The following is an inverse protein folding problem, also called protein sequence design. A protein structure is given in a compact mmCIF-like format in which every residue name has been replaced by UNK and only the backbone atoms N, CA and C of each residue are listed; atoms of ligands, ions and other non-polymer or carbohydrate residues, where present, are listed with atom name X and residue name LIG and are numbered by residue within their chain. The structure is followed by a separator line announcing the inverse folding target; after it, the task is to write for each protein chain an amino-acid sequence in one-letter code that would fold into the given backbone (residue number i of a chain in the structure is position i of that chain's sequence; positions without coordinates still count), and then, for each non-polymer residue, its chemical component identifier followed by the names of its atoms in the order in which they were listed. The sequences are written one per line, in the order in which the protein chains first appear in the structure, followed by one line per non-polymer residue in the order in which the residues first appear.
data_IF_770392643289
#
_entry.id   IF_770392643289
#
_cell.length_a   1.000
_cell.length_b   1.000
_cell.length_c   1.000
_cell.angle_alpha   90.00
_cell.angle_beta   90.00
_cell.angle_gamma   90.00
#
_symmetry.space_group_name_H-M   'P 1'
#
loop_
_entity.id
_entity.type
_entity.pdbx_description
1 polymer ?
#
# COMPACT_ATOMS: atom_id res chain seq x y z
N UNK A 1 5.75 6.83 2.48
CA UNK A 1 6.01 5.42 2.53
C UNK A 1 6.51 4.77 3.40
N UNK A 2 7.30 3.75 3.36
CA UNK A 2 7.69 2.39 4.51
C UNK A 2 9.42 2.64 3.68
N UNK A 3 10.39 2.41 4.99
CA UNK A 3 11.37 2.72 4.34
C UNK A 3 12.08 1.57 3.07
N UNK A 4 12.87 2.02 2.40
CA UNK A 4 12.99 1.36 0.94
C UNK A 4 13.17 -0.17 0.87
N UNK A 5 14.14 -0.44 1.89
CA UNK A 5 14.40 -1.78 2.36
C UNK A 5 13.24 -2.99 2.66
N UNK A 6 12.17 -2.51 3.42
CA UNK A 6 11.04 -3.41 3.08
C UNK A 6 9.88 -3.18 2.11
N UNK A 7 10.08 -2.18 0.75
CA UNK A 7 9.56 -2.00 -0.20
C UNK A 7 9.80 -2.93 -1.38
N UNK A 8 10.96 -3.47 -1.05
CA UNK A 8 11.96 -4.53 -2.22
C UNK A 8 10.32 -5.92 -2.19
N UNK A 9 10.07 -6.47 -1.78
CA UNK A 9 8.56 -7.36 -1.82
C UNK A 9 7.49 -6.53 -1.76
N UNK A 10 6.77 -5.69 -1.50
CA UNK A 10 5.58 -5.64 -1.22
C UNK A 10 5.56 -4.21 -1.01
N UNK A 11 4.57 -3.31 -1.43
CA UNK A 11 4.21 -1.62 -1.32
C UNK A 11 3.95 -1.41 0.05
N UNK A 12 4.56 -0.82 1.19
CA UNK A 12 4.03 -0.88 2.65
C UNK A 12 4.03 0.45 2.34
N UNK A 13 2.46 0.95 3.39
CA UNK A 13 2.43 1.73 3.96
C UNK A 13 2.69 2.70 4.92
N UNK A 14 2.89 3.60 6.02
CA UNK A 14 2.71 3.80 7.42
C UNK A 14 1.34 4.61 7.51
N UNK A 15 0.76 3.94 8.29
CA UNK A 15 -0.28 4.18 9.19
C UNK A 15 -0.42 4.61 10.56
N UNK A 16 -0.95 5.41 11.52
CA UNK A 16 -1.42 5.73 12.64
C UNK A 16 -1.85 4.61 13.37
N UNK A 17 -0.96 3.54 13.91
CA UNK A 17 -2.33 2.63 14.63
C UNK A 17 -1.87 3.04 16.40
N UNK A 18 -2.85 3.44 16.81
CA UNK A 18 -2.82 3.83 18.46
C UNK A 18 -2.25 4.93 18.24
N UNK A 19 -0.96 4.85 19.08
CA UNK A 19 0.26 6.25 19.55
C UNK A 19 1.35 5.50 18.45
N UNK A 20 1.27 4.57 17.21
CA UNK A 20 2.40 3.99 16.62
C UNK A 20 2.12 4.11 15.11
N UNK A 21 3.10 4.33 14.39
CA UNK A 21 2.91 4.21 13.09
C UNK A 21 3.45 2.80 12.95
N UNK A 22 2.41 1.97 12.21
CA UNK A 22 2.38 0.67 11.78
C UNK A 22 2.70 0.81 10.53
N UNK A 23 3.40 0.12 9.59
CA UNK A 23 3.68 -0.49 8.26
C UNK A 23 2.91 -1.66 7.63
N UNK A 24 2.20 -1.18 7.24
CA UNK A 24 0.91 -2.38 6.41
C UNK A 24 1.04 -2.72 4.85
N UNK A 25 0.95 -4.00 4.40
CA UNK A 25 0.82 -4.39 3.12
C UNK A 25 -0.50 -3.31 1.90
N UNK A 26 -0.44 -2.53 1.49
CA UNK A 26 -0.88 -1.39 0.70
C UNK A 26 -2.24 -2.18 -0.17
N UNK A 27 -1.93 -3.69 -0.90
CA UNK A 27 -2.60 -4.92 -1.05
C UNK A 27 -3.78 -5.07 0.03
N UNK A 28 -3.72 -4.89 1.27
CA UNK A 28 -4.67 -5.02 2.36
C UNK A 28 -5.78 -3.63 2.29
N UNK A 29 -5.40 -3.08 2.06
CA UNK A 29 -6.08 -1.60 2.18
C UNK A 29 -7.19 -1.29 0.98
N UNK A 30 -8.19 -0.70 1.45
CA UNK A 30 -8.86 0.19 0.86
C UNK A 30 -8.79 1.74 0.87
N UNK A 31 -8.94 2.65 -0.26
CA UNK A 31 -8.96 3.80 0.15
C UNK A 31 -10.51 4.78 0.68
N UNK A 32 -10.78 5.20 1.60
CA UNK A 32 -11.88 5.76 2.11
C UNK A 32 -12.34 7.26 1.92
N UNK A 33 -13.10 7.44 0.97
CA UNK A 33 -12.60 8.97 0.90
C UNK A 33 -11.42 9.52 0.13
N UNK A 34 -10.91 8.94 -0.43
CA UNK A 34 -9.50 9.25 -1.41
C UNK A 34 -9.71 10.22 -2.45
N UNK A 35 -9.45 10.89 -3.05
CA UNK A 35 -9.17 11.44 -4.03
C UNK A 35 -8.48 10.49 -5.65
N UNK A 36 -8.87 10.95 -6.56
CA UNK A 36 -9.00 9.76 -8.13
C UNK A 36 -7.80 9.24 -8.40
N UNK A 37 -6.88 10.50 -8.04
CA UNK A 37 -5.44 10.03 -8.17
C UNK A 37 -4.96 8.76 -7.27
N UNK A 38 -5.50 9.03 -5.86
CA UNK A 38 -4.80 8.19 -4.58
C UNK A 38 -5.38 6.54 -5.11
N UNK A 39 -6.79 6.66 -5.35
CA UNK A 39 -8.04 5.70 -5.98
C UNK A 39 -6.86 5.19 -6.93
N UNK A 40 -6.38 5.68 -8.04
CA UNK A 40 -6.24 4.86 -8.94
C UNK A 40 -4.52 4.27 -8.76
N UNK A 41 -3.98 5.00 -8.10
CA UNK A 41 -2.74 4.18 -7.61
C UNK A 41 -2.46 3.13 -6.58
N UNK A 42 -4.05 2.77 -5.41
CA UNK A 42 -4.01 1.88 -5.15
C UNK A 42 -4.74 0.67 -6.21
N UNK A 43 -5.65 1.33 -6.84
CA UNK A 43 -6.10 0.03 -7.67
C UNK A 43 -5.05 -0.18 -8.11
N UNK A 44 -4.14 0.29 -9.09
CA UNK A 44 -3.10 -0.54 -9.95
C UNK A 44 -2.28 -1.43 -9.09
N UNK A 45 -2.16 -1.00 -7.85
CA UNK A 45 -1.39 -1.98 -7.27
C UNK A 45 -1.72 -2.86 -6.57
N UNK A 46 -3.17 -2.99 -6.62
CA UNK A 46 -4.48 -4.33 -6.15
C UNK A 46 -4.05 -5.38 -7.66
N UNK A 47 -4.36 -4.72 -8.96
CA UNK A 47 -4.00 -5.28 -10.54
C UNK A 47 -2.84 -5.96 -10.86
N UNK A 48 -1.70 -5.33 -9.84
CA UNK A 48 -0.49 -5.51 -10.16
C UNK A 48 -0.25 -7.11 -9.54
N UNK A 49 -0.68 -6.98 -8.04
CA UNK A 49 0.07 -7.90 -7.05
C UNK A 49 -1.62 -9.06 -7.33
N UNK A 50 -2.54 -8.61 -7.96
CA UNK A 50 -3.66 -10.20 -8.75
C UNK A 50 -3.00 -10.41 -9.42
N UNK A 51 -2.01 -10.25 -10.28
CA UNK A 51 -1.31 -10.80 -11.49
C UNK A 51 -0.01 -11.59 -11.14
N UNK A 52 0.35 -11.66 -10.35
CA UNK A 52 1.08 -12.69 -9.13
C UNK A 52 2.74 -12.07 -9.68
N UNK A 53 2.78 -10.66 -9.86
CA UNK A 53 4.02 -9.89 -9.98
C UNK A 53 4.42 -9.64 -8.26
N UNK A 54 5.16 -10.50 -7.82
CA UNK A 54 5.69 -10.21 -6.50
C UNK A 54 7.41 -9.47 -7.48
N UNK A 55 7.83 -8.44 -6.82
CA UNK A 55 9.02 -7.86 -7.23
C UNK A 55 10.07 -8.88 -6.42
#
# INVERSE_FOLDING_TARGET
MAPEEECEHDMLVLMRWERRPLAVPLAQLVGIAVDDQTRQGIEDWHYWVARGYEF
#
